data_IF_849382569693
#
_entry.id   IF_849382569693
#
_cell.length_a   1.000
_cell.length_b   1.000
_cell.length_c   1.000
_cell.angle_alpha   90.00
_cell.angle_beta   90.00
_cell.angle_gamma   90.00
#
_symmetry.space_group_name_H-M   'P 1'
#
loop_
_entity.id
_entity.type
_entity.pdbx_description
1 polymer ?
#
# COMPACT_ATOMS: atom_id res chain seq x y z
N UNK A 1 32.14 -6.15 1.10
CA UNK A 1 31.97 -6.14 2.28
C UNK A 1 30.30 -5.69 2.29
N UNK A 2 29.08 -6.26 2.64
CA UNK A 2 27.72 -5.74 3.01
C UNK A 2 27.61 -5.00 3.87
N UNK A 3 28.09 -4.10 4.20
CA UNK A 3 28.38 -3.14 5.53
C UNK A 3 27.03 -2.31 5.66
N UNK A 4 25.96 -2.49 4.43
CA UNK A 4 24.82 -1.86 4.63
C UNK A 4 23.59 -2.72 5.91
N UNK A 5 24.10 -3.82 6.04
CA UNK A 5 23.17 -4.64 6.43
C UNK A 5 23.44 -4.17 8.45
N UNK A 6 24.51 -3.19 9.10
CA UNK A 6 24.63 -2.93 10.08
C UNK A 6 23.67 -1.71 10.29
N UNK A 7 22.76 -1.91 11.48
CA UNK A 7 21.96 -0.89 12.23
C UNK A 7 22.07 0.57 11.97
N UNK A 8 24.18 0.74 12.56
CA UNK A 8 24.76 1.60 12.86
C UNK A 8 25.23 2.27 11.22
N UNK A 9 25.76 2.02 10.50
CA UNK A 9 25.80 2.63 9.10
C UNK A 9 24.54 2.82 8.59
N UNK A 10 23.99 2.39 8.62
CA UNK A 10 22.29 2.74 8.20
C UNK A 10 22.03 4.50 8.94
N UNK A 11 21.91 4.21 10.41
CA UNK A 11 22.19 5.68 11.14
C UNK A 11 23.19 6.50 10.53
N UNK A 12 24.40 6.40 10.33
CA UNK A 12 25.09 7.55 9.64
C UNK A 12 24.96 7.76 8.61
N UNK A 13 24.55 7.30 7.54
CA UNK A 13 23.78 7.31 6.55
C UNK A 13 22.73 8.54 6.58
N UNK A 14 21.77 7.96 7.06
CA UNK A 14 20.53 8.70 7.21
C UNK A 14 20.92 10.07 7.96
N UNK A 15 21.87 10.05 8.35
CA UNK A 15 21.93 11.46 9.42
C UNK A 15 22.96 12.67 8.25
N UNK A 16 23.30 12.16 7.07
CA UNK A 16 23.67 12.57 6.45
C UNK A 16 22.40 13.43 5.11
N UNK A 17 21.37 12.18 5.56
CA UNK A 17 19.91 12.69 4.31
C UNK A 17 18.96 13.05 5.63
N UNK A 18 19.65 14.51 6.15
CA UNK A 18 18.39 15.35 7.33
C UNK A 18 17.26 15.81 6.92
N UNK A 19 17.23 16.51 5.47
CA UNK A 19 16.35 17.22 4.82
C UNK A 19 15.88 16.44 4.72
N UNK A 20 15.96 15.55 4.07
CA UNK A 20 14.73 14.25 3.37
C UNK A 20 14.39 13.31 4.45
N UNK A 21 14.39 13.06 5.59
CA UNK A 21 14.16 12.45 6.97
C UNK A 21 13.32 13.44 8.00
N UNK A 22 13.77 14.64 7.62
CA UNK A 22 12.65 15.31 8.99
C UNK A 22 11.49 15.13 8.96
N UNK A 23 10.66 14.97 7.77
CA UNK A 23 9.41 15.08 7.67
C UNK A 23 8.41 13.32 8.27
N UNK A 24 9.28 12.96 8.20
CA UNK A 24 9.05 11.55 9.39
C UNK A 24 8.84 11.38 10.56
N UNK A 25 9.64 13.22 11.41
CA UNK A 25 9.72 13.28 13.23
C UNK A 25 7.90 13.18 13.34
N UNK A 26 7.42 13.96 12.58
CA UNK A 26 5.41 14.24 13.31
C UNK A 26 5.22 12.69 12.50
N UNK A 27 5.02 12.47 12.24
CA UNK A 27 4.93 10.64 12.16
C UNK A 27 5.05 9.61 13.43
N UNK A 28 6.41 9.81 13.95
CA UNK A 28 7.26 9.00 14.56
C UNK A 28 6.31 9.39 15.99
N UNK A 29 5.72 10.75 16.58
CA UNK A 29 5.57 11.44 17.28
C UNK A 29 3.98 10.91 17.21
N UNK A 30 3.21 10.93 16.26
CA UNK A 30 1.42 10.27 15.90
C UNK A 30 1.66 9.05 16.42
N UNK A 31 2.97 8.19 16.46
CA UNK A 31 2.22 6.79 16.35
C UNK A 31 3.30 6.62 17.50
N UNK A 32 3.56 7.42 18.20
CA UNK A 32 4.10 7.19 19.88
C UNK A 32 5.73 6.01 19.67
N UNK A 33 6.32 6.57 18.55
CA UNK A 33 7.28 5.86 18.31
C UNK A 33 8.45 6.74 18.71
N UNK A 34 9.25 6.68 19.98
CA UNK A 34 10.47 6.93 20.31
C UNK A 34 11.52 6.75 19.41
N UNK A 35 11.41 7.65 18.59
CA UNK A 35 12.77 7.51 17.61
C UNK A 35 13.50 9.27 16.82
N UNK A 36 14.46 9.05 16.75
CA UNK A 36 14.90 10.25 16.00
C UNK A 36 14.80 10.13 14.60
N UNK A 37 15.28 11.62 13.73
CA UNK A 37 14.76 11.54 12.16
C UNK A 37 16.11 10.02 11.28
N UNK A 38 16.81 9.81 11.93
CA UNK A 38 18.04 8.98 11.47
C UNK A 38 18.39 8.19 11.82
N UNK A 39 17.37 7.19 12.94
CA UNK A 39 16.70 6.46 13.31
C UNK A 39 16.26 4.98 12.36
N UNK A 40 16.87 3.83 12.24
CA UNK A 40 16.29 3.04 11.41
C UNK A 40 14.49 2.43 12.32
N UNK A 41 13.68 1.95 11.14
CA UNK A 41 12.96 1.54 11.56
C UNK A 41 12.47 0.20 11.01
N UNK A 42 12.31 -0.57 12.19
CA UNK A 42 11.71 -2.31 12.31
C UNK A 42 10.44 -2.58 12.41
N UNK A 43 10.06 -3.65 11.98
CA UNK A 43 8.48 -4.35 11.56
C UNK A 43 8.58 -4.06 13.70
N UNK A 44 9.33 -4.51 14.22
CA UNK A 44 9.51 -4.73 15.82
C UNK A 44 8.64 -3.59 16.38
N UNK A 45 8.85 -1.59 15.67
CA UNK A 45 9.04 -0.62 16.10
C UNK A 45 6.90 -0.40 16.23
N UNK A 46 6.36 -1.42 15.33
CA UNK A 46 5.18 -1.00 15.08
C UNK A 46 4.06 -2.50 15.71
N UNK A 47 4.75 -3.10 16.30
CA UNK A 47 4.08 -4.15 17.26
C UNK A 47 3.24 -3.43 18.12
N UNK A 48 1.77 -3.53 18.35
CA UNK A 48 1.03 -3.34 19.12
C UNK A 48 0.19 -1.58 18.68
N UNK A 49 0.86 -1.10 17.43
CA UNK A 49 0.10 -0.16 17.27
C UNK A 49 -1.16 -0.59 16.25
N UNK A 50 -2.17 -0.30 16.56
CA UNK A 50 -3.78 -0.62 15.91
C UNK A 50 -2.99 0.59 14.73
N UNK A 51 -3.43 -0.62 13.34
CA UNK A 51 -3.73 0.43 12.25
C UNK A 51 -4.75 0.43 11.82
N UNK A 52 -5.36 1.94 11.34
CA UNK A 52 -6.34 2.07 10.80
C UNK A 52 -6.86 0.84 9.85
N UNK A 53 -7.90 0.68 10.14
CA UNK A 53 -8.44 -0.42 8.97
C UNK A 53 -8.61 0.55 7.23
N UNK A 54 -8.42 -0.46 6.10
CA UNK A 54 -8.80 0.30 5.28
C UNK A 54 -10.17 0.50 5.27
N UNK A 55 -10.21 1.60 4.56
CA UNK A 55 -11.95 1.92 4.39
C UNK A 55 -12.85 0.92 3.85
N UNK A 56 -12.63 0.28 3.06
CA UNK A 56 -13.33 -0.96 2.52
C UNK A 56 -13.09 -1.75 3.32
N UNK A 57 -12.75 -2.51 4.00
CA UNK A 57 -12.08 -3.42 5.20
C UNK A 57 -13.06 -2.86 6.67
N UNK A 58 -13.27 -1.36 7.13
CA UNK A 58 -13.64 -0.83 8.07
C UNK A 58 -15.44 -1.30 7.94
N UNK A 59 -15.73 -0.88 6.39
CA UNK A 59 -17.04 -0.75 6.23
C UNK A 59 -17.98 -1.53 5.24
N UNK A 60 -19.31 -1.98 5.43
CA UNK A 60 -19.61 -3.09 4.63
C UNK A 60 -19.81 -2.33 3.15
N UNK A 61 -19.33 -3.04 2.05
CA UNK A 61 -18.47 -2.26 0.99
C UNK A 61 -20.16 -2.49 -0.05
N UNK A 62 -21.10 -3.32 0.29
CA UNK A 62 -22.30 -3.35 -0.04
C UNK A 62 -23.02 -2.25 0.30
N UNK A 63 -23.07 -1.27 1.50
CA UNK A 63 -23.57 -0.54 1.96
C UNK A 63 -22.96 0.91 1.72
N UNK A 64 -21.95 0.90 1.69
CA UNK A 64 -20.93 2.50 0.81
C UNK A 64 -20.48 2.16 -0.05
N UNK A 65 -20.42 1.24 -0.69
CA UNK A 65 -19.69 1.61 -2.31
C UNK A 65 -21.03 1.98 -3.33
N UNK A 66 -22.37 1.90 -3.23
CA UNK A 66 -23.43 2.54 -3.84
C UNK A 66 -23.71 4.15 -3.59
N UNK A 67 -23.26 4.72 -2.18
CA UNK A 67 -23.08 5.67 -1.83
C UNK A 67 -22.26 6.35 -2.25
N UNK A 68 -21.34 6.08 -3.25
CA UNK A 68 -19.74 6.55 -3.88
C UNK A 68 -20.53 7.00 -5.34
N UNK A 69 -20.21 8.48 -6.23
CA UNK A 69 -20.72 8.66 -7.25
C UNK A 69 -19.98 7.80 -8.50
N UNK A 70 -18.52 7.71 -8.00
CA UNK A 70 -17.20 6.16 -8.84
C UNK A 70 -18.00 5.54 -9.17
N UNK A 71 -18.97 4.67 -7.88
CA UNK A 71 -19.75 3.26 -8.08
C UNK A 71 -20.30 3.59 -9.22
N UNK A 72 -21.49 4.60 -9.46
CA UNK A 72 -22.76 4.57 -10.28
C UNK A 72 -21.91 4.49 -11.75
N UNK A 73 -20.88 5.22 -12.54
CA UNK A 73 -20.31 4.82 -13.50
C UNK A 73 -19.57 4.02 -14.06
N UNK A 74 -19.02 2.81 -12.84
CA UNK A 74 -18.82 1.41 -12.91
C UNK A 74 -19.79 1.02 -14.27
N UNK A 75 -19.50 -0.55 -14.56
CA UNK A 75 -19.60 -1.27 -15.74
C UNK A 75 -20.61 -2.24 -14.46
N UNK A 76 -21.94 -2.18 -15.22
CA UNK A 76 -22.59 -3.22 -14.23
C UNK A 76 -22.10 -4.92 -13.55
N UNK A 77 -21.46 -5.40 -15.00
CA UNK A 77 -20.70 -6.63 -14.65
C UNK A 77 -19.90 -6.42 -13.21
N UNK A 78 -19.32 -5.44 -12.61
CA UNK A 78 -18.39 -5.52 -11.98
C UNK A 78 -18.79 -4.80 -10.80
N UNK A 79 -20.16 -4.72 -10.87
CA UNK A 79 -20.94 -4.24 -9.79
C UNK A 79 -21.13 -5.25 -8.88
N UNK A 80 -21.41 -6.30 -8.85
CA UNK A 80 -21.85 -7.19 -7.70
C UNK A 80 -20.72 -7.86 -6.87
N UNK A 81 -19.44 -7.89 -7.82
CA UNK A 81 -17.95 -8.89 -7.14
C UNK A 81 -17.79 -7.25 -6.08
N UNK A 82 -17.81 -6.09 -6.77
CA UNK A 82 -17.05 -5.24 -5.30
C UNK A 82 -18.19 -4.94 -4.91
N UNK A 83 -19.47 -5.12 -4.20
CA UNK A 83 -20.63 -5.36 -3.62
C UNK A 83 -19.61 -6.60 -2.43
N UNK A 84 -19.39 -7.51 -3.18
CA UNK A 84 -19.03 -8.61 -1.93
C UNK A 84 -17.51 -8.68 -1.27
N UNK A 85 -16.99 -7.45 -1.53
CA UNK A 85 -15.38 -7.57 -1.20
C UNK A 85 -15.41 -7.81 0.18
N UNK A 86 -15.90 -6.40 0.73
CA UNK A 86 -16.12 -6.84 2.49
C UNK A 86 -16.48 -7.81 3.36
N UNK A 87 -16.92 -9.03 2.57
CA UNK A 87 -17.64 -10.15 2.65
C UNK A 87 -16.34 -11.37 2.77
N UNK A 88 -15.96 -11.53 1.06
CA UNK A 88 -15.05 -12.28 1.01
C UNK A 88 -13.61 -12.11 0.73
N UNK A 89 -13.17 -10.41 1.09
CA UNK A 89 -11.80 -10.25 1.45
C UNK A 89 -11.04 -9.84 -0.31
N UNK A 90 -12.45 -10.13 -1.26
CA UNK A 90 -11.95 -9.86 -2.64
C UNK A 90 -12.94 -9.52 -3.46
N UNK A 91 -12.42 -9.21 -4.27
CA UNK A 91 -13.37 -9.09 -5.81
C UNK A 91 -13.08 -9.93 -6.94
N UNK A 92 -13.35 -10.57 -8.06
CA UNK A 92 -13.20 -10.55 -9.06
C UNK A 92 -13.82 -9.86 -10.02
N UNK A 93 -12.70 -9.66 -11.24
CA UNK A 93 -13.20 -8.38 -12.45
C UNK A 93 -13.09 -9.44 -13.49
N UNK A 94 -14.02 -10.13 -14.20
CA UNK A 94 -13.91 -11.03 -15.28
C UNK A 94 -13.96 -10.47 -15.94
N UNK A 95 -12.65 -10.19 -17.00
CA UNK A 95 -12.44 -9.67 -18.46
C UNK A 95 -12.20 -8.45 -18.26
N UNK A 96 -11.48 -7.92 -16.84
CA UNK A 96 -11.39 -6.58 -16.71
C UNK A 96 -9.99 -5.98 -17.76
N UNK A 97 -9.46 -6.88 -18.19
CA UNK A 97 -8.29 -6.43 -19.49
C UNK A 97 -9.01 -6.83 -20.52
N UNK A 98 -8.39 -6.55 -21.92
CA UNK A 98 -8.80 -7.22 -22.65
C UNK A 98 -7.76 -8.27 -23.35
N UNK A 99 -8.10 -9.28 -24.10
CA UNK A 99 -6.93 -10.09 -24.51
C UNK A 99 -5.92 -9.16 -25.32
N UNK A 100 -6.13 -8.13 -25.99
CA UNK A 100 -4.97 -7.36 -26.60
C UNK A 100 -4.14 -6.32 -25.79
N UNK A 101 -4.62 -6.20 -24.78
CA UNK A 101 -3.45 -5.56 -23.56
C UNK A 101 -3.20 -6.66 -22.95
N UNK A 102 -3.76 -7.47 -22.36
CA UNK A 102 -2.82 -8.72 -21.52
C UNK A 102 -1.63 -8.97 -22.27
N UNK A 103 -1.91 -9.20 -23.90
CA UNK A 103 -0.64 -9.50 -24.65
C UNK A 103 0.40 -8.46 -24.90
N UNK A 104 -0.41 -7.36 -24.90
CA UNK A 104 0.81 -6.18 -24.40
C UNK A 104 1.44 -5.97 -23.77
N UNK A 105 1.49 -6.44 -22.44
CA UNK A 105 1.61 -6.15 -21.12
C UNK A 105 3.08 -8.05 -21.14
N UNK A 106 2.58 -8.80 -21.89
CA UNK A 106 3.33 -10.06 -22.12
C UNK A 106 4.84 -9.89 -22.41
N UNK A 107 4.43 -9.33 -23.80
CA UNK A 107 5.47 -8.72 -24.52
C UNK A 107 6.38 -7.68 -23.82
N UNK A 108 6.32 -6.84 -23.28
CA UNK A 108 7.05 -5.36 -22.39
C UNK A 108 7.54 -6.33 -21.45
N UNK A 109 7.02 -7.72 -20.56
CA UNK A 109 7.81 -8.25 -19.54
C UNK A 109 8.68 -9.00 -20.12
N UNK A 110 8.02 -9.29 -21.62
CA UNK A 110 9.78 -10.41 -22.22
C UNK A 110 10.62 -9.77 -22.95
N UNK A 111 10.26 -8.15 -22.86
CA UNK A 111 11.75 -7.25 -23.12
C UNK A 111 12.34 -6.94 -21.92
N UNK A 112 11.94 -7.12 -20.54
CA UNK A 112 12.41 -6.35 -19.64
C UNK A 112 13.32 -7.99 -19.22
N UNK A 113 12.99 -8.93 -19.00
CA UNK A 113 13.54 -10.19 -18.82
C UNK A 113 15.02 -10.61 -20.00
N UNK A 114 14.64 -10.16 -21.37
CA UNK A 114 15.93 -10.43 -22.06
C UNK A 114 16.23 -8.72 -22.29
#
# INVERSE_FOLDING_TARGET
MKIRKYKLTYQIFNFFLKNQLLHNVPLFKKYGLKKKYFSPLSSEDFRGLKSELNIHDAEDSRLEMPKNKKFQYIDTRFKEPLLSWSKNGYAVLENFFSEEEIEACNQDIEKLIN
#
